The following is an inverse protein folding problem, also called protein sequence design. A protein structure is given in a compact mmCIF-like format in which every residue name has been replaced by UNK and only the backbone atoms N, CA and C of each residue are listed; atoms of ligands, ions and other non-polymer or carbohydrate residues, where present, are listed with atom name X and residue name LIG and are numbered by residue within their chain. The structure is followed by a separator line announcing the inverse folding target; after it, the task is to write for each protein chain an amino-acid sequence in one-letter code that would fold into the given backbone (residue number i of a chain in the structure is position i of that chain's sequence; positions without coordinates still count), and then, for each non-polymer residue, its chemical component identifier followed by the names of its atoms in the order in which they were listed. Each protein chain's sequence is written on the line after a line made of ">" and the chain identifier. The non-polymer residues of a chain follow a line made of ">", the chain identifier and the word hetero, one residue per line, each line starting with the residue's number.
data_IF_904785112735
#
_entry.id   IF_904785112735
#
_cell.length_a   1.000
_cell.length_b   1.000
_cell.length_c   1.000
_cell.angle_alpha   90.00
_cell.angle_beta   90.00
_cell.angle_gamma   90.00
#
_symmetry.space_group_name_H-M   'P 1'
#
loop_
_entity.id
_entity.type
_entity.pdbx_description
1 polymer ?
#
# COMPACT_ATOMS: atom_id res chain seq x y z
N UNK A 1 -34.11 8.21 36.21
CA UNK A 1 -33.13 8.18 35.24
C UNK A 1 -33.20 9.70 34.94
N UNK A 2 -32.84 10.68 35.15
CA UNK A 2 -32.27 11.63 34.60
C UNK A 2 -31.43 12.58 35.88
N UNK A 3 -30.19 12.15 35.85
CA UNK A 3 -29.10 12.80 36.70
C UNK A 3 -27.65 12.17 36.29
N UNK A 4 -27.16 11.91 35.24
CA UNK A 4 -26.07 11.62 34.41
C UNK A 4 -24.77 12.27 33.03
N UNK A 5 -25.58 13.65 33.25
CA UNK A 5 -24.77 14.04 32.30
C UNK A 5 -24.89 15.98 32.57
N UNK A 6 -23.97 16.30 33.57
CA UNK A 6 -22.42 17.06 32.73
C UNK A 6 -20.74 16.75 32.96
N UNK A 7 -20.37 15.77 32.19
CA UNK A 7 -19.03 15.66 32.39
C UNK A 7 -17.98 15.30 31.45
N UNK A 8 -18.85 15.62 30.23
CA UNK A 8 -18.10 15.17 28.91
C UNK A 8 -17.84 15.56 28.01
N UNK A 9 -17.91 17.00 28.42
CA UNK A 9 -17.66 18.63 27.82
C UNK A 9 -16.66 19.85 27.85
N UNK A 10 -16.01 19.56 29.05
CA UNK A 10 -14.86 19.79 28.93
C UNK A 10 -13.89 19.39 27.43
N UNK A 11 -13.98 19.95 26.39
CA UNK A 11 -13.23 20.33 25.76
C UNK A 11 -11.92 20.66 26.59
N UNK A 12 -10.53 19.81 26.72
CA UNK A 12 -9.77 20.34 27.26
C UNK A 12 -8.94 20.54 25.72
N UNK A 13 -8.55 22.08 26.57
CA UNK A 13 -7.73 22.97 25.61
C UNK A 13 -6.44 22.27 26.16
N UNK A 14 -6.10 22.05 24.75
CA UNK A 14 -4.82 21.62 24.90
C UNK A 14 -3.27 22.44 24.40
N UNK A 15 -3.39 23.41 25.07
CA UNK A 15 -2.46 24.99 25.00
C UNK A 15 -0.96 23.85 24.39
N UNK A 16 -0.37 23.78 23.07
CA UNK A 16 0.55 23.56 23.07
C UNK A 16 1.40 24.85 22.59
N UNK A 17 2.89 24.97 23.27
CA UNK A 17 4.42 25.92 22.48
C UNK A 17 4.92 25.80 20.78
N UNK A 18 4.09 26.51 20.10
CA UNK A 18 4.67 26.12 18.50
C UNK A 18 6.38 26.48 18.49
N UNK A 19 6.91 27.29 19.06
CA UNK A 19 8.07 27.60 18.90
C UNK A 19 9.36 26.52 19.13
N UNK A 20 8.69 25.43 20.13
CA UNK A 20 9.77 23.96 19.88
C UNK A 20 9.65 23.45 19.01
N UNK A 21 8.24 23.27 18.19
CA UNK A 21 8.39 22.17 17.60
C UNK A 21 8.46 23.13 15.89
N UNK A 22 8.19 24.06 15.48
CA UNK A 22 9.48 25.08 14.88
C UNK A 22 10.69 24.41 14.67
N UNK A 23 11.38 24.05 15.49
CA UNK A 23 12.79 24.10 15.56
C UNK A 23 13.27 25.68 15.39
N UNK A 24 14.22 25.43 15.07
CA UNK A 24 15.51 26.77 15.27
C UNK A 24 15.45 27.47 13.89
N UNK A 25 14.13 27.28 13.18
CA UNK A 25 13.89 27.99 11.77
C UNK A 25 13.79 29.61 12.40
N UNK A 26 14.57 30.43 11.24
CA UNK A 26 14.37 31.74 10.91
C UNK A 26 12.98 31.71 10.67
N UNK A 27 11.92 33.10 11.33
CA UNK A 27 10.85 33.31 10.77
C UNK A 27 10.51 34.46 11.76
N UNK A 28 9.86 35.06 11.07
CA UNK A 28 9.29 36.98 12.00
C UNK A 28 7.93 36.55 12.11
N UNK A 29 7.27 35.51 11.69
CA UNK A 29 5.15 34.96 11.64
C UNK A 29 4.95 33.60 11.79
N UNK A 30 4.14 33.52 12.56
CA UNK A 30 3.89 32.20 12.48
C UNK A 30 2.07 32.36 12.81
N UNK A 31 1.53 31.80 11.69
CA UNK A 31 -0.02 31.52 11.32
C UNK A 31 -0.38 30.15 11.38
N UNK A 32 -1.63 29.44 11.99
CA UNK A 32 -2.41 29.04 11.52
C UNK A 32 -3.29 28.96 10.25
N UNK A 33 -2.93 28.66 9.88
CA UNK A 33 -3.38 28.99 8.05
C UNK A 33 -4.39 28.42 7.75
N UNK A 34 -5.35 27.25 9.05
CA UNK A 34 -6.55 26.76 8.88
C UNK A 34 -7.86 27.41 9.66
N UNK A 35 -7.28 28.13 10.67
CA UNK A 35 -8.32 29.53 10.90
C UNK A 35 -7.68 30.52 10.26
N UNK A 36 -6.41 31.51 9.89
CA UNK A 36 -6.18 32.23 9.52
C UNK A 36 -5.89 33.18 10.29
N UNK A 37 -5.18 32.49 11.63
CA UNK A 37 -5.03 33.54 12.71
C UNK A 37 -3.82 33.45 13.40
N UNK A 38 -3.23 34.73 13.79
CA UNK A 38 -1.65 34.88 13.92
C UNK A 38 -1.63 34.11 15.24
N UNK A 39 -0.34 33.56 15.62
CA UNK A 39 0.67 33.04 16.67
C UNK A 39 1.52 33.90 17.17
N UNK A 40 2.16 34.40 16.03
CA UNK A 40 3.20 35.20 16.36
C UNK A 40 3.83 36.49 15.53
N UNK A 41 3.85 37.44 15.60
CA UNK A 41 4.04 38.41 15.00
C UNK A 41 5.58 39.58 15.19
N UNK A 42 6.95 38.63 15.37
CA UNK A 42 8.14 38.70 15.19
C UNK A 42 8.50 40.31 16.13
N UNK A 43 7.48 41.18 16.40
CA UNK A 43 8.11 42.29 17.07
C UNK A 43 8.49 42.35 18.54
N UNK A 44 7.98 40.88 19.36
CA UNK A 44 8.17 40.99 20.77
C UNK A 44 8.92 39.31 20.59
N UNK A 45 9.88 39.24 20.99
CA UNK A 45 10.91 37.59 21.64
C UNK A 45 9.85 36.89 21.91
N UNK A 46 9.33 37.13 22.77
CA UNK A 46 8.48 36.31 23.98
C UNK A 46 6.57 36.32 23.95
N UNK A 47 6.06 37.33 22.77
CA UNK A 47 4.62 37.03 22.47
C UNK A 47 4.42 35.90 21.16
N UNK A 48 3.91 35.55 22.39
CA UNK A 48 3.63 33.65 21.40
C UNK A 48 1.91 33.19 22.11
N UNK A 49 1.52 33.09 21.09
CA UNK A 49 -0.17 32.54 21.45
C UNK A 49 0.52 30.70 21.73
N UNK A 50 -0.34 29.96 22.26
CA UNK A 50 -0.45 28.79 22.10
C UNK A 50 -1.47 28.27 21.11
N UNK A 51 -0.72 27.37 20.37
CA UNK A 51 -1.76 26.82 19.49
C UNK A 51 -2.76 25.61 20.27
N UNK A 52 -4.31 26.24 20.43
CA UNK A 52 -5.16 25.06 20.63
C UNK A 52 -6.03 24.95 19.95
N UNK A 53 -5.80 23.97 18.69
CA UNK A 53 -6.66 24.32 17.33
C UNK A 53 -7.88 23.37 18.59
N UNK A 54 -9.06 23.81 17.95
CA UNK A 54 -10.42 23.75 18.64
C UNK A 54 -10.78 22.39 17.62
N UNK A 55 -11.15 22.21 16.54
CA UNK A 55 -11.25 20.68 15.89
C UNK A 55 -10.74 20.45 14.60
N UNK A 56 -10.30 19.51 14.30
CA UNK A 56 -10.08 18.88 12.96
C UNK A 56 -8.34 19.10 12.89
N UNK A 57 -7.62 19.44 12.09
CA UNK A 57 -6.27 18.78 11.98
C UNK A 57 -5.85 20.82 11.48
N UNK A 58 -5.16 21.04 12.05
CA UNK A 58 -4.57 22.50 11.71
C UNK A 58 -3.25 22.75 11.26
N UNK A 59 -2.90 23.50 10.65
CA UNK A 59 -1.75 23.70 9.68
C UNK A 59 -0.81 24.96 10.34
N UNK A 60 0.00 24.79 11.11
CA UNK A 60 0.99 26.40 11.64
C UNK A 60 2.14 26.68 10.95
N UNK A 61 2.33 27.66 10.36
CA UNK A 61 3.28 27.73 9.18
C UNK A 61 3.60 28.90 9.75
N UNK A 62 5.54 28.43 9.56
CA UNK A 62 6.25 29.77 9.72
C UNK A 62 7.03 30.37 8.38
N UNK A 63 6.82 31.79 8.77
CA UNK A 63 7.26 32.27 7.55
C UNK A 63 8.08 33.31 7.98
N UNK A 64 9.18 33.64 6.87
CA UNK A 64 10.12 34.62 7.24
C UNK A 64 10.36 36.18 6.11
N UNK A 65 9.31 36.69 6.43
CA UNK A 65 8.63 37.78 6.23
C UNK A 65 7.81 38.93 7.05
N UNK A 66 8.18 40.38 6.72
CA UNK A 66 7.63 41.21 7.78
C UNK A 66 6.17 41.03 7.90
N UNK A 67 5.46 40.98 9.07
CA UNK A 67 4.28 41.11 9.47
C UNK A 67 3.62 42.30 8.79
N UNK A 68 2.80 41.98 8.04
CA UNK A 68 1.96 43.55 7.66
C UNK A 68 1.23 44.21 8.24
N UNK A 69 0.98 45.59 8.63
CA UNK A 69 0.74 46.51 9.83
C UNK A 69 -0.61 46.57 10.47
N UNK A 70 -1.36 45.38 9.84
CA UNK A 70 -2.58 45.50 10.58
C UNK A 70 -2.84 43.83 11.13
N UNK A 71 -1.83 43.43 11.56
CA UNK A 71 -2.35 41.83 12.18
C UNK A 71 -2.09 42.06 13.60
N UNK A 72 -2.98 41.54 14.24
CA UNK A 72 -3.12 41.39 15.75
C UNK A 72 -2.91 39.92 16.57
N UNK A 73 -2.44 39.66 17.56
CA UNK A 73 -1.77 38.39 17.95
C UNK A 73 -3.51 37.24 18.12
N UNK A 74 -3.62 36.57 17.51
CA UNK A 74 -4.71 35.92 18.01
C UNK A 74 -5.73 36.26 17.02
N UNK A 75 -6.36 37.13 16.40
CA UNK A 75 -6.76 37.84 15.39
C UNK A 75 -6.51 37.10 14.39
N UNK A 76 -7.54 36.81 13.00
CA UNK A 76 -7.62 36.60 11.84
C UNK A 76 -6.59 37.56 11.36
N UNK A 77 -6.06 37.32 10.36
CA UNK A 77 -4.98 37.97 9.34
C UNK A 77 -5.01 37.56 7.82
N UNK A 78 -5.23 38.92 7.20
CA UNK A 78 -5.24 38.25 5.71
C UNK A 78 -3.85 37.75 5.25
N UNK A 79 -2.45 37.98 5.99
CA UNK A 79 -1.50 37.34 5.74
C UNK A 79 -1.04 35.91 6.07
N UNK A 80 -2.45 35.19 6.94
CA UNK A 80 -2.27 34.01 7.33
C UNK A 80 -3.19 32.95 6.35
N UNK A 81 -4.34 34.18 5.38
CA UNK A 81 -5.15 33.93 4.69
C UNK A 81 -4.37 33.47 3.13
N UNK A 82 -3.51 34.61 2.94
CA UNK A 82 -3.09 34.60 1.44
C UNK A 82 -1.36 34.16 2.57
N UNK A 83 -0.99 33.66 2.79
CA UNK A 83 0.22 33.65 2.87
C UNK A 83 1.41 33.79 2.03
N UNK A 84 2.86 34.78 2.35
CA UNK A 84 3.71 34.92 0.99
C UNK A 84 4.04 33.23 0.91
N UNK A 85 5.04 33.11 -0.66
CA UNK A 85 5.17 31.79 -1.01
C UNK A 85 6.32 31.70 -0.41
N UNK A 86 7.18 31.59 0.64
CA UNK A 86 8.56 31.13 1.66
C UNK A 86 7.68 30.65 3.37
N UNK A 87 7.30 29.16 2.94
CA UNK A 87 6.94 28.59 4.32
C UNK A 87 8.76 28.59 4.37
N UNK A 88 9.31 28.80 6.16
CA UNK A 88 10.03 28.34 6.86
C UNK A 88 9.97 27.25 7.45
N UNK A 89 9.15 26.71 8.23
CA UNK A 89 8.58 25.46 8.88
C UNK A 89 7.30 25.27 9.29
N UNK A 90 6.39 24.36 9.29
CA UNK A 90 4.94 23.62 9.19
C UNK A 90 5.13 22.59 9.92
N UNK A 91 4.53 22.56 11.23
CA UNK A 91 3.40 21.83 11.87
C UNK A 91 2.31 21.70 12.14
N UNK A 92 1.23 20.75 12.40
CA UNK A 92 0.16 20.21 12.51
C UNK A 92 0.44 19.50 13.44
N UNK A 93 -1.24 19.79 14.22
CA UNK A 93 -1.66 19.36 15.48
C UNK A 93 -3.52 19.45 15.50
N UNK A 94 -3.59 18.30 15.61
CA UNK A 94 -5.43 17.64 16.23
C UNK A 94 -5.92 18.65 16.98
N UNK A 95 -7.15 18.79 16.56
CA UNK A 95 -8.12 20.05 17.36
C UNK A 95 -8.18 18.95 18.99
N UNK A 96 -8.75 19.57 19.97
CA UNK A 96 -8.66 18.75 21.56
C UNK A 96 -7.36 18.11 21.90
N UNK A 97 -6.46 17.35 21.03
CA UNK A 97 -5.72 16.11 21.71
C UNK A 97 -4.34 17.09 21.43
N UNK A 98 -4.29 17.99 20.39
CA UNK A 98 -2.91 18.67 20.44
C UNK A 98 -1.78 17.76 19.91
N UNK A 99 -2.01 16.73 19.52
CA UNK A 99 -1.26 15.70 18.80
C UNK A 99 -0.43 15.87 17.24
N UNK A 100 0.79 16.06 16.99
CA UNK A 100 1.10 15.69 15.72
C UNK A 100 -0.20 15.29 14.66
N UNK A 101 -0.78 15.68 13.85
CA UNK A 101 -1.40 15.37 12.43
C UNK A 101 -0.83 14.43 12.00
N UNK A 102 -0.48 13.24 12.64
CA UNK A 102 -0.42 11.87 11.55
C UNK A 102 -1.28 10.69 11.63
N UNK A 103 -1.66 10.38 10.42
CA UNK A 103 -2.45 8.90 10.29
C UNK A 103 -1.74 8.00 10.84
N UNK A 104 -1.52 7.03 12.33
CA UNK A 104 -1.28 6.61 12.45
C UNK A 104 -1.42 5.18 11.47
N UNK A 105 -0.95 4.96 10.51
CA UNK A 105 -0.73 3.60 9.62
C UNK A 105 -0.60 2.50 10.26
N UNK A 106 -0.02 2.46 11.49
CA UNK A 106 0.48 1.10 12.38
C UNK A 106 -0.67 0.87 13.32
N UNK A 107 -1.63 1.58 13.83
CA UNK A 107 -2.90 1.27 14.76
C UNK A 107 -3.91 0.11 13.80
N UNK A 108 -3.97 0.57 12.37
CA UNK A 108 -5.25 -0.14 11.58
C UNK A 108 -4.23 -1.20 11.08
N UNK A 109 -3.28 -2.07 11.15
CA UNK A 109 -2.70 -3.08 10.68
C UNK A 109 -3.94 -4.34 10.86
N UNK A 110 -4.28 -4.41 11.91
CA UNK A 110 -5.67 -5.14 11.89
C UNK A 110 -6.97 -5.29 10.80
N UNK A 111 -7.09 -3.65 10.92
CA UNK A 111 -8.12 -3.30 10.14
C UNK A 111 -7.37 -3.99 8.54
N UNK A 112 -6.15 -3.51 8.38
CA UNK A 112 -5.82 -3.60 7.02
C UNK A 112 -5.98 -5.07 6.60
N UNK A 113 -5.76 -6.41 7.57
CA UNK A 113 -6.11 -7.60 7.77
C UNK A 113 -7.22 -8.25 7.28
N UNK A 114 -8.47 -7.51 7.77
CA UNK A 114 -9.77 -7.32 7.34
C UNK A 114 -10.53 -6.93 6.44
N UNK A 115 -9.68 -5.88 5.44
CA UNK A 115 -9.45 -5.55 4.11
C UNK A 115 -8.72 -6.66 3.23
N UNK A 116 -7.95 -7.22 3.66
CA UNK A 116 -7.58 -8.27 2.84
C UNK A 116 -8.22 -9.69 2.74
N UNK A 117 -9.19 -9.91 4.04
CA UNK A 117 -9.95 -10.58 4.08
C UNK A 117 -11.68 -10.58 2.86
N UNK A 118 -11.73 -9.27 3.12
CA UNK A 118 -12.85 -8.50 2.30
C UNK A 118 -12.29 -8.57 0.69
N UNK A 119 -11.34 -7.79 0.43
CA UNK A 119 -10.77 -8.73 -0.91
C UNK A 119 -11.09 -10.07 -1.53
N UNK A 120 -10.63 -10.89 -0.72
CA UNK A 120 -10.28 -12.24 -0.66
C UNK A 120 -11.89 -13.10 -1.04
N UNK A 121 -13.05 -12.26 0.04
CA UNK A 121 -14.15 -12.56 -0.33
C UNK A 121 -15.12 -12.25 -1.43
N UNK A 122 -14.65 -11.05 -2.11
CA UNK A 122 -15.53 -10.13 -3.27
C UNK A 122 -14.44 -11.19 -4.21
N UNK A 123 -13.11 -11.66 -3.96
CA UNK A 123 -12.51 -12.22 -5.43
C UNK A 123 -13.08 -13.80 -5.18
N UNK A 124 -13.87 -14.11 -4.25
CA UNK A 124 -14.71 -15.69 -4.10
C UNK A 124 -15.82 -15.78 -4.50
N UNK A 125 -16.42 -14.69 -4.31
CA UNK A 125 -17.65 -14.61 -4.79
C UNK A 125 -17.81 -14.31 -6.43
N UNK A 126 -17.16 -13.35 -7.04
CA UNK A 126 -16.86 -13.30 -8.53
C UNK A 126 -16.65 -14.54 -9.23
N UNK A 127 -15.86 -14.96 -8.14
CA UNK A 127 -15.00 -16.09 -9.41
C UNK A 127 -15.92 -17.57 -8.72
N UNK A 128 -17.07 -17.64 -8.31
CA UNK A 128 -17.95 -18.22 -7.94
C UNK A 128 -19.22 -17.86 -8.87
N UNK A 129 -19.43 -16.92 -9.38
CA UNK A 129 -20.42 -16.44 -9.81
C UNK A 129 -19.90 -16.27 -11.59
N UNK A 130 -18.54 -16.88 -11.57
CA UNK A 130 -18.35 -16.84 -12.82
C UNK A 130 -18.06 -18.63 -13.70
N UNK A 131 -18.66 -18.60 -12.78
CA UNK A 131 -18.87 -20.47 -13.08
C UNK A 131 -17.19 -21.08 -12.51
N UNK A 132 -17.35 -20.89 -11.90
CA UNK A 132 -16.07 -22.11 -10.98
C UNK A 132 -16.06 -22.84 -10.95
N UNK A 133 -15.11 -24.07 -11.76
CA UNK A 133 -14.74 -25.85 -11.64
C UNK A 133 -14.34 -25.92 -10.52
N UNK A 134 -13.09 -25.97 -10.21
CA UNK A 134 -12.01 -25.68 -9.18
C UNK A 134 -12.68 -26.62 -8.07
N UNK A 135 -12.10 -27.87 -8.14
CA UNK A 135 -12.14 -28.16 -6.60
C UNK A 135 -11.66 -27.08 -5.72
N UNK A 136 -12.86 -27.76 -4.38
CA UNK A 136 -13.43 -26.67 -3.48
C UNK A 136 -11.73 -26.39 -2.71
N UNK A 137 -11.22 -28.04 -2.36
CA UNK A 137 -9.32 -27.58 -2.02
C UNK A 137 -8.35 -26.63 -2.64
N UNK A 138 -8.14 -26.81 -4.00
CA UNK A 138 -7.37 -26.39 -4.82
C UNK A 138 -7.77 -24.70 -4.98
N UNK A 139 -8.86 -24.57 -5.14
CA UNK A 139 -9.48 -23.15 -4.81
C UNK A 139 -9.04 -22.81 -3.65
N UNK A 140 -8.87 -23.20 -2.40
CA UNK A 140 -8.96 -22.60 -1.12
C UNK A 140 -7.57 -22.39 -1.10
N UNK A 141 -6.79 -23.27 -1.36
CA UNK A 141 -5.16 -23.61 -1.68
C UNK A 141 -4.70 -21.96 -2.77
N UNK A 142 -4.78 -21.86 -4.01
CA UNK A 142 -5.05 -20.72 -4.39
C UNK A 142 -5.75 -19.35 -3.73
N UNK A 143 -6.13 -19.22 -2.83
CA UNK A 143 -6.56 -18.23 -2.11
C UNK A 143 -5.75 -17.83 -1.15
N UNK A 144 -5.32 -18.98 -0.25
CA UNK A 144 -4.04 -19.02 0.54
C UNK A 144 -3.05 -18.07 0.35
N UNK A 145 -2.52 -18.87 -1.09
CA UNK A 145 -1.10 -18.13 -1.61
C UNK A 145 -1.09 -16.78 -2.21
N UNK A 146 -2.79 -16.39 -2.30
CA UNK A 146 -2.37 -15.17 -2.68
C UNK A 146 -2.48 -14.14 -1.45
N UNK A 147 -3.49 -15.09 -0.68
CA UNK A 147 -3.18 -14.07 0.14
C UNK A 147 -1.50 -13.95 1.21
N UNK A 148 -0.96 -14.93 1.04
CA UNK A 148 0.48 -14.84 1.68
C UNK A 148 1.17 -13.78 0.60
N UNK A 149 1.37 -14.08 -0.20
CA UNK A 149 2.13 -12.76 -1.62
C UNK A 149 1.58 -11.26 -1.34
N UNK A 150 -0.05 -11.21 -0.64
CA UNK A 150 -0.33 -9.97 -0.65
C UNK A 150 0.41 -9.51 0.83
N UNK A 151 0.09 -10.14 2.17
CA UNK A 151 0.94 -9.84 3.25
C UNK A 151 2.10 -9.24 3.29
N UNK A 152 3.05 -10.08 2.17
CA UNK A 152 4.30 -9.61 2.51
C UNK A 152 4.40 -8.21 1.76
N UNK A 153 3.84 -7.99 0.59
CA UNK A 153 4.29 -6.71 -0.30
C UNK A 153 3.67 -5.66 0.44
N UNK A 154 2.64 -5.95 1.74
CA UNK A 154 2.05 -4.95 2.42
C UNK A 154 2.80 -4.56 3.52
N UNK A 155 3.56 -5.44 4.27
CA UNK A 155 4.02 -5.37 5.32
C UNK A 155 5.80 -4.74 4.92
N UNK A 156 6.02 -4.79 3.67
CA UNK A 156 7.46 -3.66 3.09
C UNK A 156 6.97 -2.56 2.51
N UNK A 157 5.66 -2.47 2.22
CA UNK A 157 5.47 -0.91 1.75
C UNK A 157 5.04 -0.16 2.86
N UNK A 158 4.57 -1.08 3.75
CA UNK A 158 4.15 -0.15 5.22
C UNK A 158 5.72 0.62 6.24
N UNK A 159 6.82 -0.71 5.81
CA UNK A 159 8.28 -0.55 6.22
C UNK A 159 8.75 1.12 5.44
N UNK A 160 8.60 0.65 3.92
CA UNK A 160 9.51 2.16 3.30
C UNK A 160 8.62 3.16 3.32
N UNK A 161 7.22 2.87 3.22
CA UNK A 161 6.79 4.36 3.95
C UNK A 161 6.82 5.05 5.14
N UNK A 162 7.15 3.97 6.62
CA UNK A 162 7.49 4.70 7.51
C UNK A 162 8.93 5.14 7.25
N UNK A 163 9.89 4.49 6.76
CA UNK A 163 11.60 4.66 6.54
C UNK A 163 11.53 6.02 5.78
N UNK A 164 10.53 6.38 4.59
CA UNK A 164 10.24 7.39 3.64
C UNK A 164 9.63 8.62 4.38
N UNK A 165 9.01 8.73 5.53
CA UNK A 165 8.14 9.52 6.72
C UNK A 165 9.38 10.33 7.34
N UNK A 166 10.28 8.95 7.75
CA UNK A 166 11.06 9.78 8.50
C UNK A 166 12.18 10.46 7.99
N UNK A 167 12.22 10.97 6.69
CA UNK A 167 12.77 11.59 5.65
C UNK A 167 12.52 12.58 5.20
N UNK A 168 11.36 13.74 5.81
CA UNK A 168 10.20 15.00 5.38
C UNK A 168 9.38 15.06 4.14
N UNK A 169 8.60 15.54 3.91
CA UNK A 169 7.85 15.81 2.70
C UNK A 169 6.38 15.21 2.77
N UNK A 170 6.27 13.59 3.36
CA UNK A 170 4.83 13.70 3.62
C UNK A 170 5.27 12.36 4.75
N UNK A 171 3.31 12.20 5.14
CA UNK A 171 3.37 11.23 5.87
C UNK A 171 3.49 9.76 5.79
N UNK A 172 3.64 9.00 6.65
CA UNK A 172 3.26 7.37 6.36
C UNK A 172 2.20 7.09 5.55
N UNK A 173 1.08 7.29 5.32
CA UNK A 173 0.13 7.23 4.72
C UNK A 173 0.03 7.42 3.89
N UNK A 174 0.26 8.30 3.23
CA UNK A 174 0.60 8.94 2.09
C UNK A 174 1.56 8.49 1.12
N UNK A 175 2.76 8.25 1.58
CA UNK A 175 4.10 7.27 1.31
C UNK A 175 3.40 5.59 0.69
N UNK A 176 2.67 5.62 1.98
CA UNK A 176 1.82 4.26 1.51
C UNK A 176 0.64 4.04 0.22
N UNK A 177 0.28 5.66 0.23
CA UNK A 177 -1.04 5.84 -1.15
C UNK A 177 -0.60 5.46 -2.18
N UNK A 178 0.91 6.51 -2.32
CA UNK A 178 1.60 6.41 -3.31
C UNK A 178 1.96 5.31 -4.14
N UNK A 179 2.75 4.89 -3.14
CA UNK A 179 3.64 3.25 -3.45
C UNK A 179 2.66 2.10 -4.38
N UNK A 180 1.31 2.00 -3.31
CA UNK A 180 0.80 0.92 -3.40
C UNK A 180 0.55 0.78 -4.83
N UNK A 181 -0.29 1.77 -5.98
CA UNK A 181 -0.33 1.48 -7.40
C UNK A 181 0.81 0.90 -8.48
N UNK A 182 1.75 1.73 -8.15
CA UNK A 182 3.12 1.00 -8.74
C UNK A 182 3.55 -0.15 -8.29
N UNK A 183 3.18 -0.21 -6.93
CA UNK A 183 4.25 -1.92 -6.39
C UNK A 183 2.92 -3.15 -7.21
N UNK A 184 1.61 -2.81 -6.98
CA UNK A 184 0.52 -3.86 -7.32
C UNK A 184 1.27 -3.96 -9.25
N UNK A 185 1.39 -2.87 -10.15
CA UNK A 185 1.81 -2.89 -11.58
C UNK A 185 2.53 -3.42 -11.50
N UNK A 186 3.95 -3.32 -10.82
CA UNK A 186 5.34 -3.64 -10.86
C UNK A 186 5.48 -5.41 -10.49
N UNK A 187 4.94 -5.58 -9.19
CA UNK A 187 4.59 -7.06 -8.78
C UNK A 187 3.77 -7.79 -9.76
N UNK A 188 3.16 -7.17 -10.33
CA UNK A 188 2.06 -8.38 -11.52
C UNK A 188 3.10 -8.92 -12.76
N UNK A 189 3.69 -7.79 -13.14
CA UNK A 189 4.86 -7.95 -14.44
C UNK A 189 6.11 -8.58 -13.37
N UNK A 190 6.77 -8.26 -12.78
CA UNK A 190 7.95 -8.93 -12.33
C UNK A 190 7.46 -11.11 -12.05
N UNK A 191 6.28 -10.83 -11.30
CA UNK A 191 5.77 -11.82 -11.02
C UNK A 191 5.42 -13.18 -12.29
N UNK A 192 4.95 -12.59 -13.53
CA UNK A 192 4.99 -13.24 -14.80
C UNK A 192 6.64 -13.41 -14.93
N UNK A 193 7.44 -12.73 -14.87
CA UNK A 193 8.87 -12.69 -15.57
C UNK A 193 9.63 -13.71 -14.58
N UNK A 194 9.77 -13.49 -13.20
CA UNK A 194 10.16 -14.90 -11.97
C UNK A 194 9.40 -15.65 -12.01
N UNK A 195 7.66 -16.06 -12.46
CA UNK A 195 7.80 -17.02 -12.44
C UNK A 195 8.14 -18.19 -13.93
N UNK A 196 8.36 -17.56 -14.84
CA UNK A 196 8.65 -17.99 -16.44
C UNK A 196 10.48 -18.26 -16.30
N UNK A 197 10.78 -17.53 -15.53
CA UNK A 197 12.13 -17.45 -14.78
C UNK A 197 12.64 -18.72 -14.08
N UNK A 198 11.95 -19.10 -13.40
CA UNK A 198 11.74 -20.25 -11.79
C UNK A 198 11.51 -21.47 -12.52
N UNK A 199 10.52 -21.23 -13.36
CA UNK A 199 10.09 -23.02 -14.45
C UNK A 199 11.15 -23.47 -15.36
N UNK A 200 11.76 -22.06 -15.80
CA UNK A 200 12.90 -22.74 -16.52
C UNK A 200 14.16 -23.44 -15.69
N UNK A 201 14.77 -22.53 -14.94
CA UNK A 201 15.51 -22.92 -13.89
C UNK A 201 15.19 -24.45 -13.11
N UNK A 202 14.16 -24.55 -12.68
CA UNK A 202 13.78 -25.89 -12.01
C UNK A 202 13.60 -26.85 -13.04
N UNK A 203 13.58 -26.54 -14.38
CA UNK A 203 13.48 -27.74 -15.52
C UNK A 203 14.73 -28.23 -15.40
N UNK A 204 15.72 -26.86 -15.67
CA UNK A 204 16.96 -27.49 -16.25
C UNK A 204 17.43 -28.04 -14.76
N UNK A 205 17.24 -27.83 -13.31
CA UNK A 205 17.50 -28.19 -12.64
C UNK A 205 17.20 -29.90 -12.30
N UNK A 206 16.08 -29.87 -12.10
CA UNK A 206 15.07 -31.67 -12.36
C UNK A 206 15.65 -32.53 -13.55
N UNK A 207 16.10 -31.69 -14.98
CA UNK A 207 16.71 -32.75 -15.51
C UNK A 207 18.19 -33.57 -15.32
N UNK A 208 18.70 -32.44 -14.60
CA UNK A 208 19.93 -32.80 -13.82
C UNK A 208 20.10 -34.01 -12.54
N UNK A 209 19.17 -33.22 -11.84
CA UNK A 209 19.25 -34.13 -10.60
C UNK A 209 17.74 -35.17 -10.42
N UNK A 210 17.31 -35.20 -11.42
CA UNK A 210 16.09 -35.77 -11.18
C UNK A 210 15.09 -36.16 -9.56
N UNK A 211 15.72 -34.71 -8.95
CA UNK A 211 14.80 -35.21 -7.10
C UNK A 211 13.59 -34.69 -7.49
N UNK A 212 12.92 -35.88 -6.88
CA UNK A 212 11.44 -36.12 -7.04
C UNK A 212 10.88 -34.63 -5.77
N UNK A 213 11.28 -33.84 -5.40
CA UNK A 213 10.99 -32.64 -4.38
C UNK A 213 10.69 -31.84 -5.62
N UNK A 214 11.28 -31.32 -6.82
CA UNK A 214 11.19 -30.26 -7.63
C UNK A 214 9.58 -30.88 -8.39
N UNK A 215 9.46 -31.52 -8.45
CA UNK A 215 8.45 -31.83 -8.97
C UNK A 215 7.30 -31.43 -9.31
N UNK A 216 6.72 -30.88 -7.68
CA UNK A 216 5.64 -30.06 -7.70
C UNK A 216 6.10 -28.66 -7.95
N UNK A 217 7.39 -28.29 -8.42
CA UNK A 217 7.63 -26.79 -8.56
C UNK A 217 6.94 -26.92 -9.96
N UNK A 218 7.56 -27.88 -10.77
CA UNK A 218 7.09 -27.90 -12.35
C UNK A 218 5.72 -28.08 -13.22
N UNK A 219 4.94 -28.69 -12.45
CA UNK A 219 4.05 -28.08 -12.54
C UNK A 219 2.78 -27.37 -11.82
N UNK A 220 3.72 -26.43 -11.87
CA UNK A 220 2.44 -25.58 -11.28
C UNK A 220 1.24 -24.68 -11.27
N UNK A 221 0.68 -24.90 -10.49
CA UNK A 221 -0.97 -24.89 -10.05
C UNK A 221 -1.57 -26.15 -9.42
N UNK A 222 -1.05 -27.34 -9.61
CA UNK A 222 -1.18 -28.89 -9.64
C UNK A 222 -1.10 -28.77 -8.15
N UNK A 223 -2.01 -29.00 -7.48
CA UNK A 223 -1.93 -29.30 -5.69
C UNK A 223 -1.20 -31.12 -5.91
N UNK A 224 -1.28 -31.59 -6.61
CA UNK A 224 -0.95 -33.59 -6.51
C UNK A 224 -0.37 -33.99 -8.37
N UNK A 225 -0.12 -35.03 -8.14
CA UNK A 225 0.76 -35.64 -9.07
C UNK A 225 -0.75 -35.98 -10.76
N UNK A 226 -1.67 -36.01 -10.30
CA UNK A 226 -2.59 -35.98 -11.42
C UNK A 226 -3.42 -34.54 -11.07
N UNK A 227 -3.92 -34.23 -12.47
CA UNK A 227 -5.25 -33.32 -12.32
C UNK A 227 -6.22 -33.41 -11.00
N UNK A 228 -6.76 -32.36 -10.99
CA UNK A 228 -7.69 -32.59 -9.61
C UNK A 228 -7.37 -33.66 -8.05
N UNK A 229 -5.96 -34.08 -8.56
CA UNK A 229 -5.34 -34.69 -6.98
C UNK A 229 -5.00 -33.45 -6.56
N UNK A 230 -5.37 -33.67 -5.08
CA UNK A 230 -4.63 -32.93 -3.43
C UNK A 230 -4.05 -33.98 -2.82
N UNK A 231 -2.52 -33.20 -2.83
CA UNK A 231 -1.64 -33.41 -1.82
C UNK A 231 -1.07 -32.95 -0.81
N UNK A 232 -1.22 -32.71 0.38
CA UNK A 232 -1.09 -31.76 0.94
C UNK A 232 0.92 -30.83 1.01
N UNK A 233 1.87 -32.13 0.39
CA UNK A 233 3.43 -31.86 0.24
C UNK A 233 3.29 -31.14 -0.71
N UNK A 234 2.66 -31.64 -2.45
CA UNK A 234 2.68 -30.60 -2.72
C UNK A 234 2.06 -29.25 -2.52
N UNK A 235 0.95 -28.99 -1.78
CA UNK A 235 0.90 -27.96 -1.69
C UNK A 235 1.42 -26.91 -0.93
N UNK A 236 2.12 -27.27 -0.31
CA UNK A 236 3.16 -26.77 0.88
C UNK A 236 4.43 -26.51 -0.33
N UNK A 237 4.92 -27.47 -0.87
CA UNK A 237 6.12 -27.53 -2.32
C UNK A 237 5.92 -25.73 -2.78
N UNK A 238 4.57 -26.22 -3.60
CA UNK A 238 4.06 -24.60 -4.53
C UNK A 238 3.89 -23.30 -4.01
N UNK A 239 3.13 -23.62 -2.17
CA UNK A 239 3.01 -22.31 -1.71
C UNK A 239 4.42 -21.67 -1.37
N UNK A 240 5.04 -22.00 -0.72
CA UNK A 240 6.61 -22.19 -0.38
C UNK A 240 7.33 -21.51 -2.12
N UNK A 241 7.46 -22.20 -2.94
CA UNK A 241 7.95 -21.53 -4.14
C UNK A 241 7.25 -20.57 -5.07
N UNK A 242 5.63 -20.59 -4.52
CA UNK A 242 4.93 -19.53 -4.84
C UNK A 242 5.09 -18.10 -4.55
N UNK A 243 4.83 -18.13 -2.70
CA UNK A 243 5.12 -17.34 -2.46
C UNK A 243 6.26 -16.65 -1.66
N UNK A 244 7.28 -17.21 -1.58
CA UNK A 244 8.92 -17.05 -1.13
C UNK A 244 9.31 -16.13 -2.17
N UNK A 245 9.52 -17.53 -3.52
CA UNK A 245 10.96 -17.52 -4.64
C UNK A 245 9.82 -16.51 -5.70
N UNK A 246 8.83 -16.55 -6.23
CA UNK A 246 8.29 -16.03 -7.08
C UNK A 246 7.79 -14.57 -6.55
N UNK A 247 6.53 -14.63 -5.50
CA UNK A 247 5.75 -13.52 -5.05
C UNK A 247 6.71 -12.88 -4.00
N UNK A 248 7.89 -13.12 -3.21
CA UNK A 248 8.57 -12.55 -2.16
C UNK A 248 9.49 -11.90 -3.20
N UNK A 249 10.21 -12.47 -4.49
CA UNK A 249 11.07 -12.08 -5.28
C UNK A 249 10.27 -10.77 -6.17
N UNK A 250 9.32 -11.09 -6.41
CA UNK A 250 8.60 -9.82 -7.20
C UNK A 250 8.19 -8.45 -6.24
N UNK A 251 8.02 -8.90 -5.37
CA UNK A 251 7.71 -7.72 -4.30
C UNK A 251 9.00 -6.94 -4.01
N UNK A 252 9.88 -7.87 -3.59
CA UNK A 252 11.76 -6.83 -3.53
C UNK A 252 12.20 -6.35 -4.52
N UNK A 253 11.54 -6.91 -5.54
CA UNK A 253 11.83 -6.25 -7.14
C UNK A 253 11.15 -5.00 -7.13
N UNK A 254 10.12 -5.28 -7.06
CA UNK A 254 9.45 -3.68 -7.00
C UNK A 254 9.32 -2.89 -6.20
N UNK A 255 9.81 -3.26 -5.25
CA UNK A 255 9.72 -1.76 -3.45
C UNK A 255 10.84 -1.59 -4.30
N UNK A 256 12.16 -2.15 -4.39
CA UNK A 256 13.77 -1.89 -4.93
C UNK A 256 13.85 -0.56 -6.20
N UNK A 257 12.70 -1.10 -7.27
CA UNK A 257 12.30 -0.42 -8.09
C UNK A 257 11.61 1.42 -7.74
N UNK A 258 10.51 0.90 -6.66
CA UNK A 258 10.21 2.58 -6.08
C UNK A 258 11.43 3.14 -5.78
N UNK A 259 11.90 2.45 -4.60
CA UNK A 259 12.86 3.57 -4.41
C UNK A 259 13.72 3.94 -5.23
N UNK A 260 14.23 3.57 -6.44
CA UNK A 260 14.79 3.98 -7.05
C UNK A 260 14.50 5.20 -7.86
N UNK A 261 12.98 5.04 -8.25
CA UNK A 261 12.12 5.96 -8.35
C UNK A 261 12.07 7.56 -7.63
N UNK A 262 11.96 6.79 -6.02
CA UNK A 262 11.88 7.76 -5.17
C UNK A 262 13.30 8.82 -4.92
N UNK A 263 14.34 7.95 -5.52
CA UNK A 263 15.76 8.39 -5.49
C UNK A 263 15.73 9.70 -6.21
N UNK A 264 14.86 9.58 -7.65
CA UNK A 264 15.05 10.69 -8.77
C UNK A 264 14.39 12.32 -7.75
N UNK A 265 14.77 13.28 -8.84
CA UNK A 265 15.30 15.14 -7.95
C UNK A 265 13.92 15.22 -8.52
N UNK A 266 13.54 16.06 -7.47
CA UNK A 266 12.00 16.66 -7.86
C UNK A 266 10.68 15.99 -8.16
N UNK A 267 9.97 16.85 -9.74
CA UNK A 267 9.79 16.31 -10.69
C UNK A 267 9.23 14.97 -11.38
N UNK A 268 10.66 14.40 -11.39
CA UNK A 268 10.88 13.14 -12.19
C UNK A 268 11.02 11.82 -11.18
N UNK A 269 10.41 12.31 -9.90
CA UNK A 269 9.80 11.01 -9.02
C UNK A 269 8.42 11.29 -9.00
N UNK A 270 7.87 9.89 -9.85
CA UNK A 270 6.14 9.99 -9.84
C UNK A 270 5.70 9.63 -8.56
N UNK A 271 6.33 8.62 -8.01
CA UNK A 271 5.88 8.65 -6.44
C UNK A 271 5.85 9.78 -5.44
N UNK A 272 7.17 10.19 -5.57
CA UNK A 272 7.49 11.41 -4.55
C UNK A 272 6.16 12.60 -4.97
N UNK A 273 6.07 12.74 -5.80
CA UNK A 273 4.52 13.92 -6.42
C UNK A 273 3.66 13.38 -6.27
N UNK A 274 2.98 11.47 -6.64
CA UNK A 274 1.93 10.97 -6.03
C UNK A 274 1.75 11.52 -4.24
N UNK A 275 3.13 11.23 -3.54
CA UNK A 275 2.90 11.25 -2.06
C UNK A 275 2.56 12.46 -1.82
N UNK A 276 3.22 13.84 -2.33
CA UNK A 276 3.13 15.38 -2.02
C UNK A 276 1.54 15.49 -2.37
N UNK A 277 1.00 14.81 -3.50
CA UNK A 277 -0.65 15.28 -3.44
C UNK A 277 -1.31 14.50 -2.62
N UNK A 278 -1.04 12.98 -2.24
CA UNK A 278 -1.88 12.60 -1.46
C UNK A 278 -1.73 13.42 0.00
N UNK A 279 -1.03 13.65 0.49
CA UNK A 279 -0.48 14.62 1.64
C UNK A 279 -0.58 16.18 1.68
N UNK A 280 -1.38 16.48 0.49
CA UNK A 280 -2.04 17.93 0.35
C UNK A 280 -2.81 17.97 -0.30
N UNK A 281 -3.41 16.70 -0.54
CA UNK A 281 -4.97 16.68 -1.51
C UNK A 281 -6.46 17.13 -0.31
N UNK A 282 -6.37 17.97 0.50
CA UNK A 282 -6.81 18.67 1.67
C UNK A 282 -8.11 17.41 2.30
N UNK A 283 -7.89 16.32 2.12
CA UNK A 283 -8.51 15.14 2.68
C UNK A 283 -8.06 15.02 4.08
N UNK A 284 -8.90 14.78 5.08
CA UNK A 284 -9.25 14.49 6.39
C UNK A 284 -8.23 13.54 6.36
N UNK A 285 -7.57 13.27 7.74
CA UNK A 285 -6.82 11.91 8.07
C UNK A 285 -8.02 10.85 8.08
N UNK A 286 -8.70 10.73 8.32
CA UNK A 286 -9.71 9.35 8.28
C UNK A 286 -9.96 9.26 6.70
N UNK A 287 -10.47 10.39 6.24
CA UNK A 287 -10.75 10.14 4.84
C UNK A 287 -9.24 9.59 3.81
N UNK A 288 -8.34 10.15 4.05
CA UNK A 288 -6.65 9.32 3.36
C UNK A 288 -6.61 7.92 4.12
N UNK A 289 -7.01 7.68 5.51
CA UNK A 289 -7.15 6.88 6.01
C UNK A 289 -7.76 5.32 4.93
N UNK A 290 -9.21 5.99 4.79
CA UNK A 290 -9.85 5.12 4.29
C UNK A 290 -9.83 4.74 3.25
N UNK A 291 -8.91 5.92 2.02
CA UNK A 291 -9.10 5.64 0.43
C UNK A 291 -7.86 5.04 0.92
N UNK A 292 -7.15 5.37 1.35
CA UNK A 292 -5.43 4.61 1.02
C UNK A 292 -5.34 3.11 1.50
N UNK A 293 -6.00 2.41 2.70
CA UNK A 293 -6.07 1.65 2.90
C UNK A 293 -7.18 0.73 3.14
N UNK A 294 -8.22 1.11 2.64
CA UNK A 294 -9.72 0.12 2.05
C UNK A 294 -9.66 0.26 1.01
N UNK A 295 -10.02 1.53 0.25
CA UNK A 295 -10.53 1.65 -1.05
C UNK A 295 -9.37 0.57 -2.09
N UNK A 296 -8.27 1.59 -2.07
CA UNK A 296 -7.21 1.48 -2.83
C UNK A 296 -6.93 -0.03 -2.68
N UNK A 297 -6.81 -0.26 -1.83
CA UNK A 297 -6.14 -1.98 -1.44
C UNK A 297 -6.88 -2.80 -1.93
N UNK A 298 -8.27 -2.62 -1.64
CA UNK A 298 -9.30 -3.78 -2.12
C UNK A 298 -9.42 -3.74 -3.62
N UNK A 299 -9.49 -2.32 -4.32
CA UNK A 299 -9.44 -2.16 -5.65
C UNK A 299 -8.43 -2.80 -6.58
N UNK A 300 -6.94 -2.88 -6.06
CA UNK A 300 -5.62 -2.92 -6.47
C UNK A 300 -5.58 -4.59 -6.43
N UNK A 301 -5.36 -4.92 -5.49
CA UNK A 301 -5.55 -6.30 -4.50
C UNK A 301 -6.85 -7.39 -5.58
N UNK A 302 -7.95 -6.87 -5.58
CA UNK A 302 -9.06 -7.07 -6.66
C UNK A 302 -8.87 -7.42 -8.08
N UNK A 303 -8.07 -6.15 -8.57
CA UNK A 303 -7.73 -6.77 -10.36
C UNK A 303 -6.42 -7.13 -10.28
N UNK A 304 -5.22 -7.18 -8.93
CA UNK A 304 -4.20 -8.06 -9.24
C UNK A 304 -4.52 -9.69 -9.04
N UNK A 305 -5.11 -9.48 -8.09
CA UNK A 305 -6.03 -10.97 -8.09
C UNK A 305 -6.74 -11.37 -9.10
N UNK A 306 -7.58 -11.36 -10.11
CA UNK A 306 -8.49 -11.40 -11.44
C UNK A 306 -6.95 -11.60 -11.86
N UNK A 307 -5.73 -10.73 -12.42
CA UNK A 307 -4.66 -10.64 -13.42
C UNK A 307 -3.69 -12.04 -12.99
N UNK A 308 -3.35 -11.80 -11.99
CA UNK A 308 -2.59 -13.03 -11.73
C UNK A 308 -3.43 -14.52 -11.75
N UNK A 309 -4.22 -15.02 -11.53
CA UNK A 309 -5.31 -15.74 -11.68
C UNK A 309 -4.94 -15.82 -12.98
N UNK A 310 -4.96 -15.00 -13.91
CA UNK A 310 -5.27 -15.17 -15.30
C UNK A 310 -3.66 -15.60 -16.08
N UNK A 311 -2.39 -14.83 -15.30
CA UNK A 311 -1.65 -15.18 -15.54
C UNK A 311 -0.83 -16.57 -14.87
N UNK A 312 -1.45 -16.85 -13.72
CA UNK A 312 -1.09 -18.45 -13.35
C UNK A 312 -1.85 -19.15 -13.91
N UNK A 313 -2.58 -18.82 -14.79
CA UNK A 313 -4.61 -19.90 -15.04
C UNK A 313 -3.93 -20.81 -15.79
N UNK A 314 -3.75 -22.01 -14.53
CA UNK A 314 -3.22 -23.21 -14.62
C UNK A 314 -4.31 -24.33 -15.48
N UNK A 315 -4.48 -23.82 -16.64
CA UNK A 315 -5.27 -24.39 -17.62
C UNK A 315 -4.22 -25.21 -18.44
N UNK A 316 -4.10 -26.36 -18.25
CA UNK A 316 -2.90 -27.33 -19.59
C UNK A 316 -3.28 -26.39 -20.63
N UNK A 317 -2.29 -25.98 -21.39
CA UNK A 317 -1.68 -25.59 -22.87
C UNK A 317 -2.78 -26.47 -23.31
N UNK A 318 -3.83 -26.09 -24.53
CA UNK A 318 -4.12 -27.78 -25.03
C UNK A 318 -2.88 -28.14 -25.68
N UNK A 319 -2.01 -27.66 -26.15
CA UNK A 319 -0.61 -28.04 -26.63
C UNK A 319 0.19 -29.15 -25.54
N UNK A 320 -0.08 -28.99 -23.98
CA UNK A 320 0.82 -29.91 -23.32
C UNK A 320 0.11 -30.68 -22.67
N UNK A 321 -1.24 -30.52 -22.89
CA UNK A 321 -2.86 -31.82 -23.08
C UNK A 321 -2.56 -32.72 -24.18
N UNK A 322 -1.97 -31.92 -25.10
CA UNK A 322 -1.40 -33.06 -26.96
C UNK A 322 -0.50 -33.37 -26.60
N UNK A 323 0.40 -32.93 -25.52
CA UNK A 323 1.92 -33.43 -25.80
C UNK A 323 2.15 -34.93 -24.61
N UNK A 324 1.12 -34.77 -23.87
CA UNK A 324 0.64 -35.74 -22.27
C UNK A 324 -0.08 -36.82 -23.09
N UNK A 325 -1.11 -37.29 -24.03
CA UNK A 325 -1.80 -37.64 -24.91
C UNK A 325 -1.41 -37.62 -26.06
N UNK A 326 -0.05 -37.68 -26.58
CA UNK A 326 0.04 -38.00 -27.97
C UNK A 326 -0.72 -38.55 -28.44
N UNK A 327 -1.43 -38.32 -29.53
CA UNK A 327 -3.03 -38.85 -30.06
C UNK A 327 -2.60 -40.14 -30.75
N UNK A 328 -2.57 -41.57 -30.22
CA UNK A 328 -2.46 -42.87 -30.78
C UNK A 328 -2.08 -42.52 -32.18
N UNK A 329 -1.14 -42.85 -33.01
CA UNK A 329 -0.75 -42.80 -34.21
C UNK A 329 -1.51 -43.70 -34.82
N UNK A 330 -2.92 -43.19 -35.24
CA UNK A 330 -3.33 -44.60 -36.03
C UNK A 330 -2.72 -44.68 -37.11
N UNK A 331 -2.02 -46.35 -37.34
CA UNK A 331 -1.63 -46.84 -37.83
C UNK A 331 -2.18 -46.86 -38.87
N UNK A 332 -3.18 -46.22 -39.59
CA UNK A 332 -3.51 -46.86 -41.17
C UNK A 332 -2.35 -47.64 -41.72
N UNK A 333 -2.42 -48.27 -41.41
CA UNK A 333 -1.77 -49.54 -42.30
C UNK A 333 -3.13 -50.04 -43.67
N UNK A 334 -2.26 -49.39 -44.57
CA UNK A 334 -3.18 -49.55 -45.86
C UNK A 334 -3.43 -51.11 -46.15
N UNK A 335 -5.05 -51.22 -45.90
CA UNK A 335 -5.41 -52.19 -46.26
C UNK A 335 -5.26 -52.60 -48.14
N UNK A 336 -4.03 -53.29 -48.57
CA UNK A 336 -3.94 -53.92 -49.56
C UNK A 336 -5.12 -55.11 -49.80
N UNK A 337 -6.21 -54.21 -50.37
CA UNK A 337 -7.36 -55.68 -50.88
C UNK A 337 -7.19 -56.07 -52.02
N UNK A 338 -7.15 -57.14 -52.23
CA UNK A 338 -6.32 -58.09 -53.16
C UNK A 338 -7.29 -59.19 -53.53
#
# INVERSE_FOLDING_TARGET
>A
MAALLPLCLRQLSCPVPLAPLLGDAAYDVVCDLSSSRLHFDGHAANRWLPASPAEGCHAFAAFASPLPTRCELGARCAACEAPPSHISATVRLEGGSCAPCGCALLTSWTVRQAVLLCAGLIFIAFTLASGETREPRTFVADCAKQAGQQAIGGVLLLLVGERLSSRGGADALAWYAAQYPFEVLLTTLLTRVLKEASSRCIGRAYRRTRARWLRPCLHYGQYGPEPRSFRASWCCVQMAHAVLLVGGGARLGSVGIILALVALPGLWSPVRLLAELWYHSGLSCTQRTIAALYVIPVLGDAVQLVVIDRIQRFRPSHAEEAALHPEPTTSSSPTTEL
#
